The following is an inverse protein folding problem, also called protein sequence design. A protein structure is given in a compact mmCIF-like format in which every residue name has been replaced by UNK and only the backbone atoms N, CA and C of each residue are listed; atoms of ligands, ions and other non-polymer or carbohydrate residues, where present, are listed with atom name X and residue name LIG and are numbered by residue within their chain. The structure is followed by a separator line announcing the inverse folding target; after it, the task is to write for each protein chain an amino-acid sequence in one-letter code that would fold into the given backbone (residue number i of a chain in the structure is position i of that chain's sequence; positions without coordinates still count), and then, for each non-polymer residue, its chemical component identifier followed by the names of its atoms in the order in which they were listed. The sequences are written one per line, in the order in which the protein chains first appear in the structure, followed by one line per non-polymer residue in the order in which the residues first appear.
data_IF_394599405619
#
_entry.id   IF_394599405619
#
_cell.length_a   1.000
_cell.length_b   1.000
_cell.length_c   1.000
_cell.angle_alpha   90.00
_cell.angle_beta   90.00
_cell.angle_gamma   90.00
#
_symmetry.space_group_name_H-M   'P 1'
#
loop_
_entity.id
_entity.type
_entity.pdbx_description
1 polymer ?
#
# COMPACT_ATOMS: atom_id res chain seq x y z
N UNK A 1 22.25 -54.27 -6.09
CA UNK A 1 20.90 -55.32 -7.06
C UNK A 1 20.13 -55.38 -5.40
N UNK A 2 18.94 -54.54 -5.78
CA UNK A 2 17.90 -54.76 -5.01
C UNK A 2 17.68 -53.84 -3.58
N UNK A 3 17.43 -52.63 -3.55
CA UNK A 3 16.93 -52.14 -2.11
C UNK A 3 15.18 -51.85 -2.33
N UNK A 4 15.11 -52.44 -1.48
CA UNK A 4 13.51 -52.46 -1.44
C UNK A 4 13.05 -51.55 -1.20
N UNK A 5 11.91 -50.69 -1.40
CA UNK A 5 10.88 -49.61 -1.18
C UNK A 5 9.47 -50.21 -0.29
N UNK A 6 10.12 -48.61 0.79
CA UNK A 6 8.55 -48.77 1.67
C UNK A 6 8.34 -47.16 0.74
N UNK A 7 7.55 -47.47 0.35
CA UNK A 7 6.22 -46.05 -0.18
C UNK A 7 5.00 -45.82 1.10
N UNK A 8 5.21 -44.69 2.25
CA UNK A 8 4.74 -44.08 2.87
C UNK A 8 3.63 -43.29 2.41
N UNK A 9 2.33 -43.57 2.08
CA UNK A 9 1.29 -42.61 1.52
C UNK A 9 1.16 -41.30 2.27
N UNK A 10 0.94 -40.54 0.94
CA UNK A 10 0.67 -38.76 1.68
C UNK A 10 -0.85 -39.24 1.78
N UNK A 11 -1.37 -38.78 2.96
CA UNK A 11 -2.81 -38.53 3.07
C UNK A 11 -2.73 -37.19 2.94
N UNK A 12 -3.96 -36.54 1.90
CA UNK A 12 -4.24 -35.06 1.95
C UNK A 12 -5.07 -34.78 3.36
N UNK A 13 -5.12 -34.60 4.49
CA UNK A 13 -5.87 -33.96 5.56
C UNK A 13 -6.78 -32.50 5.10
N UNK A 14 -7.64 -32.96 4.37
CA UNK A 14 -8.88 -31.77 4.06
C UNK A 14 -9.23 -31.54 5.46
N UNK A 15 -8.77 -30.18 5.51
CA UNK A 15 -9.68 -29.37 6.59
C UNK A 15 -9.89 -28.64 6.37
N UNK A 16 -11.72 -28.19 6.80
CA UNK A 16 -12.70 -27.41 6.02
C UNK A 16 -12.51 -26.18 6.36
N UNK A 17 -12.12 -25.69 4.99
CA UNK A 17 -12.03 -23.85 4.44
C UNK A 17 -13.06 -23.02 5.44
N UNK A 18 -12.93 -22.36 6.05
CA UNK A 18 -13.73 -21.34 6.78
C UNK A 18 -14.79 -20.88 5.09
N UNK A 19 -15.88 -20.86 5.43
CA UNK A 19 -16.54 -20.03 4.94
C UNK A 19 -16.61 -18.66 4.71
N UNK A 20 -16.71 -17.99 3.58
CA UNK A 20 -16.60 -16.47 3.24
C UNK A 20 -18.05 -16.55 3.53
N UNK A 21 -18.83 -15.94 4.35
CA UNK A 21 -19.89 -15.31 4.51
C UNK A 21 -19.90 -13.90 4.07
N UNK A 22 -20.90 -13.82 2.80
CA UNK A 22 -20.90 -13.07 2.10
C UNK A 22 -21.30 -11.93 3.00
N UNK A 23 -20.91 -10.55 3.29
CA UNK A 23 -21.46 -9.56 4.25
C UNK A 23 -22.04 -8.95 3.23
N UNK A 24 -23.99 -9.26 3.24
CA UNK A 24 -24.82 -8.88 2.56
C UNK A 24 -25.07 -7.31 2.33
N UNK A 25 -24.06 -6.11 2.50
CA UNK A 25 -24.65 -5.03 3.32
C UNK A 25 -23.58 -4.68 2.08
N UNK A 26 -22.35 -5.17 1.00
CA UNK A 26 -21.79 -4.54 0.03
C UNK A 26 -22.27 -4.95 -1.64
N UNK A 27 -23.10 -5.57 -1.53
CA UNK A 27 -23.97 -5.89 -3.21
C UNK A 27 -24.96 -4.78 -3.39
N UNK A 28 -24.81 -3.63 -2.39
CA UNK A 28 -26.12 -2.60 -3.65
C UNK A 28 -25.57 -1.75 -3.73
N UNK A 29 -24.12 -1.29 -4.23
CA UNK A 29 -23.27 -0.38 -4.87
C UNK A 29 -22.89 -0.57 -6.84
N UNK A 30 -23.62 -1.48 -7.22
CA UNK A 30 -23.14 -1.89 -8.66
C UNK A 30 -23.89 -0.70 -9.79
N UNK A 31 -25.09 -0.02 -9.01
CA UNK A 31 -25.93 0.95 -9.70
C UNK A 31 -26.26 1.89 -9.03
N UNK A 32 -25.18 3.39 -9.81
CA UNK A 32 -25.63 4.45 -9.50
C UNK A 32 -24.55 5.26 -10.23
N UNK A 33 -25.32 5.78 -11.28
CA UNK A 33 -24.70 7.22 -12.17
C UNK A 33 -24.01 8.03 -11.63
N UNK A 34 -22.79 8.49 -12.89
CA UNK A 34 -21.86 9.84 -12.31
C UNK A 34 -22.64 10.69 -11.51
N UNK A 35 -22.26 10.97 -10.19
CA UNK A 35 -22.14 12.19 -9.58
C UNK A 35 -21.24 12.38 -9.16
N UNK A 36 -20.22 13.44 -9.17
CA UNK A 36 -18.88 13.69 -8.64
C UNK A 36 -19.32 13.33 -7.27
N UNK A 37 -18.25 12.63 -6.72
CA UNK A 37 -18.58 12.14 -5.21
C UNK A 37 -18.41 13.13 -4.27
N UNK A 38 -19.49 13.81 -3.55
CA UNK A 38 -19.26 14.72 -2.36
C UNK A 38 -18.00 14.45 -1.45
N UNK A 39 -17.25 15.43 -1.37
CA UNK A 39 -16.03 14.97 -0.21
C UNK A 39 -16.14 15.30 1.14
N UNK A 40 -17.48 15.63 1.51
CA UNK A 40 -17.95 15.12 2.85
C UNK A 40 -18.63 13.82 3.28
N UNK A 41 -19.15 12.79 1.77
CA UNK A 41 -19.64 11.60 1.90
C UNK A 41 -18.17 10.46 2.31
N UNK A 42 -17.06 11.05 1.93
CA UNK A 42 -15.78 10.16 1.76
C UNK A 42 -15.13 10.26 3.19
N UNK A 43 -15.35 11.66 3.72
CA UNK A 43 -14.63 11.31 5.07
C UNK A 43 -15.36 11.32 5.94
N UNK A 44 -16.41 10.48 6.39
CA UNK A 44 -17.81 10.23 7.06
C UNK A 44 -16.98 9.16 6.73
N UNK A 45 -17.22 8.42 5.70
CA UNK A 45 -17.07 6.78 5.26
C UNK A 45 -15.65 6.27 5.99
N UNK A 46 -14.64 7.38 5.57
CA UNK A 46 -12.89 7.12 6.10
C UNK A 46 -13.24 7.17 8.01
N UNK A 47 -13.89 7.71 8.39
CA UNK A 47 -13.81 8.17 9.71
C UNK A 47 -14.73 6.76 10.31
N UNK A 48 -15.68 6.56 9.76
CA UNK A 48 -16.17 5.33 10.20
C UNK A 48 -15.71 4.07 10.03
N UNK A 49 -14.71 3.79 9.53
CA UNK A 49 -13.88 2.89 9.00
C UNK A 49 -12.83 2.79 10.24
N UNK A 50 -12.01 4.21 10.05
CA UNK A 50 -10.95 4.24 11.17
C UNK A 50 -11.90 3.90 12.89
N UNK A 51 -12.74 4.23 13.11
CA UNK A 51 -13.58 3.74 14.62
C UNK A 51 -13.54 2.19 14.23
N UNK A 52 -13.73 1.68 13.50
CA UNK A 52 -13.28 0.18 13.65
C UNK A 52 -12.55 -0.24 13.97
N UNK A 53 -11.34 0.41 14.16
CA UNK A 53 -9.86 0.11 14.31
C UNK A 53 -9.21 0.59 15.90
N UNK A 54 -10.01 1.22 16.75
CA UNK A 54 -10.10 1.43 18.26
C UNK A 54 -10.20 0.23 18.93
N UNK A 55 -8.91 0.09 19.31
CA UNK A 55 -8.77 -0.98 20.15
C UNK A 55 -8.19 -2.76 19.75
N UNK A 56 -7.93 -2.25 18.42
CA UNK A 56 -7.20 -3.62 18.04
C UNK A 56 -5.92 -3.32 18.45
N UNK A 57 -5.11 -4.62 18.78
CA UNK A 57 -3.98 -5.21 19.56
C UNK A 57 -3.14 -4.99 18.21
N UNK A 58 -3.21 -5.75 16.70
CA UNK A 58 -2.78 -5.39 15.86
C UNK A 58 -3.52 -5.29 14.64
N UNK A 59 -3.39 -4.11 14.02
CA UNK A 59 -4.24 -3.83 12.45
C UNK A 59 -3.85 -4.48 11.38
N UNK A 60 -2.63 -5.09 11.40
CA UNK A 60 -2.44 -5.94 9.99
C UNK A 60 -3.12 -7.21 10.11
N UNK A 61 -3.81 -7.88 11.29
CA UNK A 61 -4.36 -9.18 11.50
C UNK A 61 -5.57 -8.97 10.75
N UNK A 62 -6.19 -7.80 10.67
CA UNK A 62 -7.56 -7.30 10.88
C UNK A 62 -7.98 -7.44 8.82
N UNK A 63 -7.12 -7.52 7.79
CA UNK A 63 -6.64 -7.96 6.15
C UNK A 63 -7.70 -6.99 5.77
N UNK A 64 -8.09 -5.38 6.14
CA UNK A 64 -9.25 -4.70 5.31
C UNK A 64 -8.64 -4.19 4.06
N UNK A 65 -9.70 -4.13 3.40
CA UNK A 65 -9.29 -3.36 2.36
C UNK A 65 -10.32 -2.25 2.43
N UNK A 66 -9.58 -0.82 1.91
CA UNK A 66 -10.09 0.28 1.75
C UNK A 66 -10.83 0.60 0.35
N UNK A 67 -11.90 1.39 0.37
CA UNK A 67 -12.73 1.61 -0.92
C UNK A 67 -11.80 2.41 -1.57
N UNK A 68 -11.92 2.04 -3.21
CA UNK A 68 -10.91 2.92 -4.51
C UNK A 68 -11.39 4.49 -4.10
N UNK A 69 -12.42 4.37 -3.96
CA UNK A 69 -13.17 6.44 -3.75
C UNK A 69 -12.26 7.07 -2.60
N UNK A 70 -11.70 6.34 -1.90
CA UNK A 70 -10.80 6.61 -0.83
C UNK A 70 -9.13 6.35 -1.04
N UNK A 71 -8.84 6.28 -2.26
CA UNK A 71 -7.38 5.50 -3.09
C UNK A 71 -7.11 6.89 -3.38
N UNK A 72 -5.98 6.89 -3.58
CA UNK A 72 -5.47 8.06 -4.46
C UNK A 72 -4.57 7.05 -5.83
N UNK A 73 -5.88 7.62 -6.54
CA UNK A 73 -5.62 7.33 -8.47
C UNK A 73 -3.66 7.09 -8.88
N UNK A 74 -3.21 6.88 -7.90
CA UNK A 74 -1.84 6.26 -8.44
C UNK A 74 -0.94 5.34 -7.31
N UNK A 75 -0.37 4.32 -8.42
CA UNK A 75 0.33 3.56 -8.02
C UNK A 75 1.32 3.54 -6.95
N UNK A 76 1.19 2.60 -6.07
CA UNK A 76 2.13 2.55 -5.15
C UNK A 76 3.83 3.05 -5.53
N UNK A 77 3.77 1.93 -7.07
CA UNK A 77 5.53 2.47 -6.98
C UNK A 77 5.72 3.72 -7.54
N UNK A 78 4.77 4.47 -8.24
CA UNK A 78 4.95 5.75 -8.72
C UNK A 78 5.08 6.80 -8.01
N UNK A 79 4.70 6.09 -6.18
CA UNK A 79 4.12 7.11 -5.59
C UNK A 79 5.42 7.31 -4.70
N UNK A 80 5.65 6.40 -4.43
CA UNK A 80 7.43 6.41 -3.81
C UNK A 80 8.65 7.17 -4.66
N UNK A 81 8.69 7.06 -5.72
CA UNK A 81 9.60 7.66 -6.41
C UNK A 81 10.23 8.96 -5.60
N UNK A 82 11.72 9.05 -5.54
CA UNK A 82 11.97 9.72 -4.89
C UNK A 82 13.27 11.04 -5.53
N UNK A 83 12.86 10.85 -6.93
CA UNK A 83 13.64 11.86 -7.96
C UNK A 83 12.89 13.03 -8.91
N UNK A 84 12.12 13.50 -7.80
CA UNK A 84 11.56 14.62 -8.67
C UNK A 84 11.91 16.22 -8.23
N UNK A 85 13.49 16.28 -7.28
CA UNK A 85 14.30 16.94 -7.56
C UNK A 85 15.64 16.21 -7.62
N UNK A 86 15.85 15.48 -9.02
CA UNK A 86 17.05 14.93 -9.23
C UNK A 86 18.52 15.60 -9.54
N UNK A 87 18.08 17.03 -9.64
CA UNK A 87 19.65 18.00 -9.36
C UNK A 87 20.05 18.11 -7.70
N UNK A 88 19.08 17.71 -6.74
CA UNK A 88 19.68 17.31 -5.52
C UNK A 88 20.47 16.21 -5.07
N UNK A 89 19.81 15.18 -6.18
CA UNK A 89 20.81 13.51 -5.98
C UNK A 89 22.01 14.05 -6.77
N UNK A 90 21.92 14.53 -7.86
CA UNK A 90 23.41 14.73 -8.58
C UNK A 90 24.36 15.61 -7.89
N UNK A 91 24.15 16.22 -7.21
CA UNK A 91 25.26 17.37 -5.93
C UNK A 91 25.86 16.40 -5.31
N UNK A 92 25.67 15.69 -5.02
CA UNK A 92 25.82 14.96 -3.66
C UNK A 92 27.50 14.24 -4.24
N UNK A 93 27.70 14.46 -5.59
CA UNK A 93 29.31 13.64 -6.21
C UNK A 93 29.79 15.32 -6.46
N UNK A 94 29.16 16.29 -6.31
CA UNK A 94 29.98 17.37 -6.64
C UNK A 94 31.15 17.93 -6.05
N UNK A 95 31.54 17.71 -4.64
CA UNK A 95 32.34 18.21 -3.75
C UNK A 95 33.37 16.95 -3.73
N UNK A 96 34.78 17.56 -3.24
CA UNK A 96 36.02 16.33 -2.96
C UNK A 96 35.73 16.40 -1.25
N UNK A 97 35.12 16.47 -0.81
CA UNK A 97 35.16 17.15 0.78
C UNK A 97 34.00 16.46 1.53
N UNK A 98 34.46 15.66 2.11
CA UNK A 98 33.07 14.62 2.62
C UNK A 98 32.53 15.27 3.59
N UNK A 99 32.39 16.36 4.58
CA UNK A 99 31.43 16.84 5.12
C UNK A 99 30.42 17.44 4.01
N UNK A 100 31.06 18.25 3.26
CA UNK A 100 29.85 18.43 2.40
C UNK A 100 29.18 17.51 1.26
N UNK A 101 29.98 16.55 0.63
CA UNK A 101 28.87 15.17 0.40
C UNK A 101 27.81 14.90 1.51
N UNK A 102 28.17 14.63 2.59
CA UNK A 102 27.23 14.43 3.56
C UNK A 102 26.11 15.61 3.65
N UNK A 103 26.43 16.70 3.84
CA UNK A 103 25.43 17.89 3.94
C UNK A 103 24.40 17.76 2.73
N UNK A 104 25.32 17.59 1.75
CA UNK A 104 24.05 17.65 -0.15
C UNK A 104 23.24 15.84 0.81
N UNK A 105 24.27 14.99 0.90
CA UNK A 105 22.98 13.80 0.77
C UNK A 105 22.07 14.12 2.27
N UNK A 106 21.83 14.79 3.13
CA UNK A 106 20.58 15.43 4.16
C UNK A 106 19.83 16.03 3.12
N UNK A 107 20.42 17.01 1.99
CA UNK A 107 19.71 17.69 1.63
C UNK A 107 18.43 16.68 0.64
N UNK A 108 19.43 16.47 -0.55
CA UNK A 108 18.33 15.06 -0.64
C UNK A 108 17.54 14.73 -0.07
N UNK A 109 18.02 14.19 0.94
CA UNK A 109 16.89 13.28 2.07
C UNK A 109 15.78 14.01 2.20
N UNK A 110 15.66 15.51 2.79
CA UNK A 110 14.90 16.26 3.26
C UNK A 110 14.02 15.93 1.95
N UNK A 111 14.46 16.44 0.79
CA UNK A 111 13.99 17.69 -0.41
C UNK A 111 13.26 16.54 -0.76
N UNK A 112 13.64 14.90 -0.61
CA UNK A 112 12.52 14.01 -1.28
C UNK A 112 11.22 13.75 -0.97
N UNK A 113 11.07 13.84 0.54
CA UNK A 113 9.80 13.93 1.38
C UNK A 113 8.97 14.92 1.26
N UNK A 114 9.45 16.36 0.81
CA UNK A 114 8.72 17.86 0.21
C UNK A 114 7.46 17.40 -0.35
N UNK A 115 6.94 16.60 -0.99
CA UNK A 115 6.07 16.55 -2.27
C UNK A 115 4.64 16.38 -0.90
N UNK A 116 5.14 15.82 0.09
CA UNK A 116 4.04 14.79 0.88
C UNK A 116 3.36 16.09 2.04
N UNK A 117 4.51 16.79 2.27
CA UNK A 117 3.97 18.09 3.05
C UNK A 117 2.59 18.92 2.43
N UNK A 118 2.31 18.79 1.67
CA UNK A 118 1.26 19.26 0.89
C UNK A 118 0.71 18.61 0.16
N UNK A 119 -0.74 18.28 0.72
CA UNK A 119 -1.75 17.14 0.04
C UNK A 119 -2.61 16.73 1.07
N UNK A 120 -4.15 15.74 1.17
CA UNK A 120 -5.08 15.79 1.66
C UNK A 120 -3.94 13.70 1.89
N UNK A 121 -4.33 13.40 3.47
CA UNK A 121 -3.80 12.35 3.37
C UNK A 121 -4.55 10.92 2.58
N UNK A 122 -3.44 10.52 1.96
CA UNK A 122 -4.18 9.43 0.82
C UNK A 122 -3.48 8.34 0.54
N UNK A 123 -3.80 7.35 0.29
CA UNK A 123 -3.23 5.90 0.29
C UNK A 123 -3.27 5.58 -1.04
N UNK A 124 -2.12 4.95 -1.55
CA UNK A 124 -2.06 4.90 -3.38
C UNK A 124 -2.04 3.22 -3.22
N UNK A 125 -2.74 2.94 -4.39
CA UNK A 125 -2.91 1.64 -4.62
C UNK A 125 -2.15 0.81 -4.44
N UNK A 126 -2.59 -0.47 -3.33
CA UNK A 126 -1.77 -1.45 -3.37
C UNK A 126 -0.84 -2.19 -4.20
N UNK A 127 0.53 -2.35 -4.36
CA UNK A 127 0.91 -2.39 -6.00
C UNK A 127 0.84 -3.91 -5.81
N UNK A 128 0.48 -4.87 -6.74
CA UNK A 128 0.45 -6.49 -7.05
C UNK A 128 1.71 -7.00 -7.15
N UNK A 129 1.84 -8.34 -7.08
CA UNK A 129 3.14 -9.31 -7.34
C UNK A 129 3.35 -9.46 -8.86
N UNK A 130 4.40 -8.89 -9.12
CA UNK A 130 5.24 -8.46 -10.23
C UNK A 130 5.01 -7.49 -11.07
N UNK A 131 4.08 -6.12 -10.36
CA UNK A 131 4.08 -4.84 -10.98
C UNK A 131 5.44 -4.21 -11.14
N UNK A 132 5.66 -3.17 -12.09
CA UNK A 132 6.83 -3.05 -12.26
C UNK A 132 6.12 -1.36 -13.05
N UNK A 133 6.98 -0.32 -12.66
CA UNK A 133 7.22 1.07 -13.06
C UNK A 133 8.43 1.63 -13.31
N UNK A 134 8.33 2.22 -14.58
CA UNK A 134 9.92 2.52 -15.31
C UNK A 134 9.82 3.71 -15.57
#
# INVERSE_FOLDING_TARGET
MASTSSSSAIEPSQEPSPALTPNSELSAAEAATEKPPDDSSKLRMFLGILRKFIGVKDIASVRFSLPAQLLEPTPNLEYWTYLDRPETFTAIGDSDDSLDRMLEVLRFWFTKDLKYVKGKPCKPYNSTLGEFFR
#
